data_IF_658187563719
#
_entry.id   IF_658187563719
#
_cell.length_a   1.000
_cell.length_b   1.000
_cell.length_c   1.000
_cell.angle_alpha   90.00
_cell.angle_beta   90.00
_cell.angle_gamma   90.00
#
_symmetry.space_group_name_H-M   'P 1'
#
loop_
_entity.id
_entity.type
_entity.pdbx_description
1 polymer ?
#
# COMPACT_ATOMS: atom_id res chain seq x y z
N UNK A 1 1.34 -1.56 -18.53
CA UNK A 1 0.93 0.11 -18.58
C UNK A 1 0.52 0.32 -17.44
N UNK A 2 -0.19 -0.35 -16.50
CA UNK A 2 -0.95 0.03 -15.01
C UNK A 2 -0.58 0.53 -14.34
N UNK A 3 0.99 0.07 -13.79
CA UNK A 3 1.67 0.67 -12.68
C UNK A 3 2.29 1.99 -12.64
N UNK A 4 2.33 2.48 -14.18
CA UNK A 4 2.34 3.45 -14.01
C UNK A 4 1.23 4.47 -14.34
N UNK A 5 0.28 4.09 -14.53
CA UNK A 5 -0.48 4.79 -14.17
C UNK A 5 -1.09 4.93 -12.68
N UNK A 6 -1.27 3.62 -12.38
CA UNK A 6 -1.47 3.56 -10.55
C UNK A 6 -0.55 4.85 -10.16
N UNK A 7 1.08 5.13 -10.47
CA UNK A 7 1.90 5.25 -9.79
C UNK A 7 1.58 6.55 -9.68
N UNK A 8 1.26 7.57 -11.25
CA UNK A 8 0.71 8.64 -11.55
C UNK A 8 -0.80 9.37 -10.81
N UNK A 9 -1.69 8.66 -10.45
CA UNK A 9 -3.08 8.84 -9.81
C UNK A 9 -2.42 9.09 -8.06
N UNK A 10 -1.98 7.70 -7.30
CA UNK A 10 -1.67 8.11 -5.94
C UNK A 10 -0.63 9.43 -5.66
N UNK A 11 0.28 9.79 -6.77
CA UNK A 11 1.24 11.17 -6.32
C UNK A 11 0.49 12.10 -6.82
N UNK A 12 -0.92 12.20 -7.43
CA UNK A 12 -1.48 13.06 -7.91
C UNK A 12 -2.56 13.27 -6.35
N UNK A 13 -2.48 12.54 -5.67
CA UNK A 13 -3.46 12.80 -4.33
C UNK A 13 -2.38 12.39 -2.88
N UNK A 14 -1.38 12.70 -3.23
CA UNK A 14 -0.22 13.47 -1.90
C UNK A 14 0.09 11.73 -1.51
N UNK A 15 0.41 11.29 -2.03
CA UNK A 15 0.69 9.38 -1.65
C UNK A 15 1.73 9.08 -2.16
N UNK A 16 2.55 8.07 -1.62
CA UNK A 16 3.46 7.27 -2.25
C UNK A 16 3.41 6.09 -2.92
N UNK A 17 4.50 5.15 -3.74
CA UNK A 17 3.67 4.21 -4.31
C UNK A 17 4.53 3.18 -4.67
N UNK A 18 4.93 1.88 -4.63
CA UNK A 18 6.34 1.17 -4.95
C UNK A 18 5.91 -0.26 -5.72
N UNK A 19 6.29 0.35 -6.81
CA UNK A 19 5.40 -0.69 -7.57
C UNK A 19 6.44 -1.77 -8.81
N UNK A 20 8.23 -1.64 -7.82
CA UNK A 20 9.32 -2.05 -8.82
C UNK A 20 9.37 -3.42 -7.64
N UNK A 21 10.42 -4.29 -8.50
CA UNK A 21 10.67 -5.02 -7.65
C UNK A 21 11.02 -4.71 -6.14
N UNK A 22 10.83 -5.48 -5.17
CA UNK A 22 10.74 -5.04 -3.93
C UNK A 22 12.27 -5.48 -3.18
N UNK A 23 12.83 -4.91 -2.67
CA UNK A 23 14.57 -5.23 -2.12
C UNK A 23 14.06 -5.04 -0.79
N UNK A 24 14.73 -6.73 -0.48
CA UNK A 24 14.76 -7.05 1.05
C UNK A 24 15.60 -6.48 1.91
N UNK A 25 14.85 -5.69 3.10
CA UNK A 25 15.15 -4.98 4.30
C UNK A 25 14.82 -3.24 4.20
N UNK A 26 14.26 -3.21 2.60
CA UNK A 26 13.32 -2.01 2.84
C UNK A 26 13.05 -0.94 3.73
N UNK A 27 11.93 -2.01 4.45
CA UNK A 27 11.95 -1.13 5.67
C UNK A 27 12.72 -1.15 7.24
N UNK A 28 12.99 -2.36 6.86
CA UNK A 28 13.84 -2.82 8.51
C UNK A 28 15.18 -2.33 8.56
N UNK A 29 15.87 -2.34 7.18
CA UNK A 29 17.53 -1.59 7.00
C UNK A 29 17.36 -0.22 5.70
N UNK A 30 16.87 0.32 6.27
CA UNK A 30 16.57 2.01 6.09
C UNK A 30 17.85 2.64 6.32
N UNK A 31 18.61 2.71 7.42
CA UNK A 31 19.75 3.11 7.42
C UNK A 31 20.95 3.09 6.62
N UNK A 32 21.08 1.63 6.29
CA UNK A 32 21.85 1.11 5.12
C UNK A 32 21.84 1.41 3.84
N UNK A 33 20.40 0.96 3.52
CA UNK A 33 20.04 1.59 2.12
C UNK A 33 19.61 3.07 1.87
N UNK A 34 19.16 3.70 2.54
CA UNK A 34 19.27 5.45 2.47
C UNK A 34 20.39 5.99 2.86
N UNK A 35 21.04 5.99 3.65
CA UNK A 35 22.42 6.79 4.50
C UNK A 35 21.61 7.41 5.56
N UNK A 36 20.51 7.70 5.89
CA UNK A 36 20.01 8.48 6.68
C UNK A 36 18.46 7.85 7.22
N UNK A 37 18.47 8.19 8.62
CA UNK A 37 16.67 7.74 9.21
C UNK A 37 16.00 8.83 8.30
N UNK A 38 15.09 7.98 7.72
CA UNK A 38 13.45 8.18 7.20
C UNK A 38 12.90 8.10 7.62
N UNK A 39 11.23 9.51 7.42
CA UNK A 39 10.09 8.66 7.89
C UNK A 39 9.55 7.61 7.01
N UNK A 40 9.09 6.40 7.63
CA UNK A 40 8.03 5.30 7.60
C UNK A 40 7.08 5.41 6.85
N UNK A 41 6.41 4.71 5.71
CA UNK A 41 4.86 4.59 5.38
C UNK A 41 3.95 4.37 7.51
N UNK A 42 3.26 5.51 7.41
CA UNK A 42 1.74 5.23 8.97
C UNK A 42 1.45 3.83 8.19
N UNK A 43 0.86 3.62 6.77
CA UNK A 43 0.23 2.39 6.65
C UNK A 43 0.60 1.45 5.07
N UNK A 44 0.55 1.19 4.94
CA UNK A 44 0.53 0.46 3.80
C UNK A 44 -0.35 -0.18 2.89
N UNK A 45 -0.88 -0.13 1.98
CA UNK A 45 -2.27 -0.75 0.89
C UNK A 45 -1.27 -2.05 -0.28
N UNK A 46 -1.67 -3.37 -0.20
CA UNK A 46 -0.77 -3.83 -0.91
C UNK A 46 -2.11 -4.47 -2.32
N UNK A 47 -2.05 -4.24 -3.49
CA UNK A 47 -3.18 -4.57 -4.85
C UNK A 47 -3.12 -6.04 -4.97
N UNK A 48 -1.68 -6.50 -4.62
CA UNK A 48 -1.36 -7.82 -4.59
C UNK A 48 -0.37 -8.07 -3.36
N UNK A 49 -1.14 -9.29 -2.84
CA UNK A 49 0.12 -10.11 -1.56
C UNK A 49 0.93 -10.83 -1.84
N UNK A 50 1.30 -11.53 -3.48
CA UNK A 50 1.77 -12.28 -4.01
C UNK A 50 3.04 -11.43 -5.27
N UNK A 51 4.05 -12.30 -5.20
CA UNK A 51 5.27 -11.66 -6.17
C UNK A 51 4.75 -12.17 -7.59
N UNK A 52 5.64 -11.93 -8.77
CA UNK A 52 5.18 -11.90 -9.99
C UNK A 52 5.69 -13.85 -10.10
N UNK A 53 6.22 -14.45 -8.94
CA UNK A 53 6.75 -15.75 -9.04
C UNK A 53 5.77 -16.47 -8.17
N UNK A 54 4.58 -16.09 -7.50
CA UNK A 54 3.60 -16.51 -6.35
C UNK A 54 4.55 -16.71 -5.17
N UNK A 55 5.59 -16.17 -4.84
CA UNK A 55 6.02 -16.10 -3.45
C UNK A 55 5.14 -14.82 -2.38
N UNK A 56 4.86 -14.78 -1.46
CA UNK A 56 4.29 -13.66 -0.67
C UNK A 56 5.34 -12.60 -0.34
N UNK A 57 4.79 -11.60 -0.48
CA UNK A 57 5.65 -10.78 -0.95
C UNK A 57 6.18 -10.29 0.65
N UNK A 58 7.70 -9.54 0.54
CA UNK A 58 8.32 -9.89 1.44
C UNK A 58 8.21 -8.68 2.36
N UNK A 59 7.59 -7.64 2.24
CA UNK A 59 7.17 -6.07 2.89
C UNK A 59 6.46 -6.59 3.59
N UNK A 60 5.23 -7.36 3.71
CA UNK A 60 4.12 -7.86 4.50
C UNK A 60 4.82 -7.94 5.81
N UNK A 61 6.04 -9.19 5.90
CA UNK A 61 6.82 -9.46 6.90
C UNK A 61 7.57 -8.52 7.44
N UNK A 62 7.88 -7.34 6.79
CA UNK A 62 8.60 -6.02 6.92
C UNK A 62 7.82 -5.13 7.78
N UNK A 63 6.67 -5.17 7.13
CA UNK A 63 5.87 -4.23 7.85
C UNK A 63 5.19 -4.54 9.24
N UNK A 64 5.16 -5.93 9.48
CA UNK A 64 4.72 -6.56 10.93
C UNK A 64 5.61 -6.85 11.53
N UNK A 65 6.91 -6.57 11.44
CA UNK A 65 8.11 -6.20 12.12
C UNK A 65 8.23 -4.95 12.00
N UNK A 66 8.13 -3.82 11.80
CA UNK A 66 7.88 -2.62 11.81
C UNK A 66 6.80 -2.10 12.36
N UNK A 67 5.41 -2.91 13.16
CA UNK A 67 4.47 -2.59 13.49
C UNK A 67 4.16 -1.19 12.21
N UNK A 68 4.19 -1.54 11.32
CA UNK A 68 3.12 -0.75 10.26
C UNK A 68 1.82 -1.95 9.57
N UNK A 69 0.94 -1.14 10.28
CA UNK A 69 -0.72 -1.55 10.03
C UNK A 69 -0.92 -1.63 8.01
N UNK A 70 -1.54 -3.16 8.03
CA UNK A 70 -1.14 -2.90 6.26
C UNK A 70 -2.77 -3.53 5.91
N UNK A 71 -3.26 -3.17 4.65
CA UNK A 71 -4.24 -3.46 3.85
C UNK A 71 -3.92 -3.78 2.82
N UNK A 72 -4.57 -5.60 2.84
CA UNK A 72 -4.05 -6.32 1.52
C UNK A 72 -5.44 -6.66 0.85
N UNK A 73 -5.04 -6.88 -0.51
CA UNK A 73 -6.34 -7.54 -1.16
C UNK A 73 -5.65 -9.14 -1.54
N UNK A 74 -6.16 -9.81 -1.15
CA UNK A 74 -6.38 -11.26 -1.30
C UNK A 74 -6.67 -12.05 -1.61
N UNK A 75 -6.71 -13.06 -2.70
CA UNK A 75 -7.10 -13.87 -3.77
C UNK A 75 -7.29 -15.62 -2.84
N UNK A 76 -7.77 -16.12 -3.79
CA UNK A 76 -8.09 -17.71 -3.31
C UNK A 76 -6.13 -18.46 -3.16
N UNK A 77 -5.32 -17.88 -3.50
CA UNK A 77 -4.36 -18.39 -3.05
C UNK A 77 -2.90 -17.80 -2.37
N UNK A 78 -4.08 -16.72 -1.77
CA UNK A 78 -3.22 -15.78 -1.29
C UNK A 78 -3.22 -16.30 0.72
N UNK A 79 -1.74 -16.07 0.51
CA UNK A 79 -1.87 -16.45 2.12
C UNK A 79 -1.96 -15.03 2.94
N UNK A 80 -3.20 -14.86 4.30
CA UNK A 80 -3.64 -13.54 4.40
C UNK A 80 -2.56 -13.06 6.07
N UNK A 81 -1.65 -14.02 6.17
CA UNK A 81 -1.15 -14.00 7.93
C UNK A 81 -0.07 -12.86 7.50
N UNK A 82 -0.46 -12.07 9.23
CA UNK A 82 0.29 -10.76 9.04
C UNK A 82 0.24 -9.46 8.77
N UNK A 83 -1.05 -9.58 7.32
CA UNK A 83 -2.20 -8.80 7.48
C UNK A 83 -2.81 -7.75 8.21
N UNK A 84 -3.01 -7.05 8.64
CA UNK A 84 -3.69 -6.06 9.70
C UNK A 84 -4.91 -6.02 9.16
N UNK A 85 -5.38 -5.70 7.87
CA UNK A 85 -6.73 -5.30 7.35
C UNK A 85 -7.39 -6.41 5.91
N UNK A 86 -7.13 -7.30 5.81
CA UNK A 86 -7.82 -7.74 4.63
C UNK A 86 -8.91 -7.44 3.82
N UNK A 87 -8.83 -7.67 2.30
CA UNK A 87 -9.92 -7.50 1.32
C UNK A 87 -10.28 -8.77 0.61
N UNK A 88 -10.84 -9.42 0.59
CA UNK A 88 -11.01 -10.35 -0.20
C UNK A 88 -11.96 -10.29 -1.26
N UNK A 89 -10.91 -10.08 -2.96
CA UNK A 89 -11.29 -9.92 -3.92
C UNK A 89 -9.95 -10.60 -4.93
N UNK A 90 -10.54 -10.28 -6.30
CA UNK A 90 -9.58 -10.96 -7.70
C UNK A 90 -8.30 -9.99 -7.59
N UNK A 91 -7.04 -10.33 -7.37
CA UNK A 91 -6.33 -9.11 -8.00
C UNK A 91 -5.29 -9.19 -9.53
N UNK A 92 -6.07 -10.19 -10.06
CA UNK A 92 -5.16 -10.78 -11.51
C UNK A 92 -6.02 -9.65 -12.62
N UNK A 93 -7.17 -9.74 -12.74
CA UNK A 93 -7.69 -8.62 -13.98
C UNK A 93 -7.90 -7.06 -13.46
N UNK A 94 -7.21 -6.71 -14.92
CA UNK A 94 -7.39 -4.88 -14.72
C UNK A 94 -8.29 -4.47 -14.22
N UNK A 95 -9.78 -5.13 -14.66
CA UNK A 95 -11.17 -3.98 -14.42
C UNK A 95 -11.27 -4.35 -12.51
N UNK A 96 -10.76 -5.61 -12.15
CA UNK A 96 -10.64 -5.61 -10.58
C UNK A 96 -9.99 -4.40 -10.02
N UNK A 97 -8.99 -4.46 -10.17
CA UNK A 97 -7.68 -3.49 -9.67
C UNK A 97 -8.11 -2.52 -10.11
N UNK A 98 -8.48 -2.14 -11.19
CA UNK A 98 -9.25 -0.26 -11.39
C UNK A 98 -10.07 0.19 -10.53
N UNK A 99 -10.99 -0.97 -10.20
CA UNK A 99 -11.99 -0.87 -9.52
C UNK A 99 -11.80 -0.59 -7.78
N UNK A 100 -10.82 -1.30 -7.60
CA UNK A 100 -10.41 -0.86 -6.32
C UNK A 100 -9.43 0.11 -5.93
N UNK A 101 -8.21 0.39 -7.06
CA UNK A 101 -7.48 1.65 -7.00
C UNK A 101 -8.81 2.51 -6.87
N UNK A 102 -9.61 2.43 -7.95
CA UNK A 102 -10.56 3.64 -7.47
C UNK A 102 -11.18 3.72 -6.27
N UNK A 103 -11.76 2.88 -5.54
CA UNK A 103 -12.28 3.07 -4.12
C UNK A 103 -11.21 3.81 -2.89
N UNK A 104 -9.73 3.08 -3.03
CA UNK A 104 -8.54 3.32 -2.33
C UNK A 104 -8.93 5.13 -2.45
N UNK A 105 -8.36 5.64 -3.47
CA UNK A 105 -8.43 6.82 -3.94
C UNK A 105 -9.35 7.69 -3.44
N UNK A 106 -10.86 7.56 -3.55
CA UNK A 106 -11.82 7.91 -2.94
C UNK A 106 -12.07 8.28 -1.57
N UNK A 107 -11.70 6.86 -1.09
CA UNK A 107 -11.24 7.03 0.60
C UNK A 107 -10.36 7.62 0.50
N UNK A 108 -9.21 7.84 0.08
CA UNK A 108 -8.62 8.54 0.55
C UNK A 108 -8.23 10.17 0.42
N UNK A 109 -9.41 10.27 -0.80
CA UNK A 109 -9.76 12.12 -1.32
C UNK A 109 -10.78 12.39 0.23
N UNK A 110 -11.99 10.89 0.37
CA UNK A 110 -12.54 11.84 2.15
C UNK A 110 -11.98 11.74 3.14
N UNK A 111 -11.06 11.40 3.29
CA UNK A 111 -10.64 11.21 4.87
C UNK A 111 -9.62 12.34 4.40
N UNK A 112 -9.26 12.86 3.51
CA UNK A 112 -8.17 13.83 3.76
C UNK A 112 -8.99 15.41 3.73
N UNK A 113 -10.28 15.62 3.16
CA UNK A 113 -11.26 16.46 2.90
C UNK A 113 -11.91 16.64 4.26
N UNK A 114 -12.55 15.52 4.87
CA UNK A 114 -12.73 15.39 6.40
C UNK A 114 -11.70 15.66 7.40
N UNK A 115 -10.41 15.62 7.20
CA UNK A 115 -9.29 16.49 8.00
C UNK A 115 -9.24 17.61 7.96
N UNK A 116 -9.33 18.31 6.77
CA UNK A 116 -9.27 19.61 6.08
C UNK A 116 -10.42 20.60 6.96
N UNK A 117 -11.56 19.28 6.84
CA UNK A 117 -12.85 20.64 7.78
C UNK A 117 -12.71 20.80 9.15
N UNK A 118 -12.45 19.44 9.49
CA UNK A 118 -12.19 19.44 11.14
C UNK A 118 -10.99 20.42 11.99
N UNK A 119 -10.04 20.49 10.88
CA UNK A 119 -9.21 22.08 10.94
C UNK A 119 -9.41 23.22 11.31
N UNK A 120 -10.49 23.09 10.09
CA UNK A 120 -11.03 24.59 9.30
C UNK A 120 -11.91 24.99 10.98
N UNK A 121 -12.66 23.59 11.63
CA UNK A 121 -13.69 24.32 12.56
C UNK A 121 -13.12 24.42 14.01
N UNK A 122 -11.72 23.85 13.95
CA UNK A 122 -11.21 24.04 15.31
C UNK A 122 -10.38 25.50 15.55
N UNK A 123 -10.20 26.17 13.99
CA UNK A 123 -9.77 27.35 14.20
C UNK A 123 -11.09 28.67 14.35
#
# INVERSE_FOLDING_TARGET
>A
MEARRSYDNFRKAGQYSHVRKWQAGTLTNTKQLLGASVRLPDAIVFLSTLTSVGDSHPAIIEAAKMAIPTVGVVDSNSDPAYLSYLIPANDDTPQSVEYLLRLFKEAIRRGTEARKKAAHELK
#
